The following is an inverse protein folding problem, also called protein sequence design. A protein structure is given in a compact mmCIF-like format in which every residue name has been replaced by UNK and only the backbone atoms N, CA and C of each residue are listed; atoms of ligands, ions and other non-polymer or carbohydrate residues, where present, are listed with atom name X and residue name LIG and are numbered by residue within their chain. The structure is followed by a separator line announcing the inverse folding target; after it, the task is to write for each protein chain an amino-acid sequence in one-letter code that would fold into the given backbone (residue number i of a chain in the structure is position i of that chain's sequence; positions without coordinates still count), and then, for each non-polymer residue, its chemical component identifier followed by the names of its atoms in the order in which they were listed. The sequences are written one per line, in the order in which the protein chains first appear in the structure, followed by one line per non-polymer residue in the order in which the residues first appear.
data_IF_902131523268
#
_entry.id   IF_902131523268
#
_cell.length_a   1.000
_cell.length_b   1.000
_cell.length_c   1.000
_cell.angle_alpha   90.00
_cell.angle_beta   90.00
_cell.angle_gamma   90.00
#
_symmetry.space_group_name_H-M   'P 1'
#
loop_
_entity.id
_entity.type
_entity.pdbx_description
1 polymer ?
#
# COMPACT_ATOMS: atom_id res chain seq x y z
N UNK A 1 13.13 2.00 4.41
CA UNK A 1 11.87 1.50 4.67
C UNK A 1 11.93 1.50 6.22
N UNK A 2 12.82 1.11 6.71
CA UNK A 2 12.65 0.20 8.27
C UNK A 2 13.17 1.29 9.22
N UNK A 3 13.91 2.88 8.67
CA UNK A 3 13.57 3.59 9.56
C UNK A 3 12.33 4.59 9.94
N UNK A 4 11.27 4.25 9.56
CA UNK A 4 10.13 5.05 10.01
C UNK A 4 9.79 4.42 11.23
N UNK A 5 9.64 2.38 10.82
CA UNK A 5 10.00 1.63 12.49
C UNK A 5 10.68 1.79 13.44
N UNK A 6 11.72 2.60 13.24
CA UNK A 6 12.52 2.84 14.32
C UNK A 6 12.32 3.91 15.22
N UNK A 7 10.69 3.45 15.86
CA UNK A 7 10.76 4.27 16.86
C UNK A 7 11.09 4.45 18.17
N UNK A 8 12.34 3.82 18.61
CA UNK A 8 12.98 3.82 19.38
C UNK A 8 14.12 5.14 19.23
N UNK A 9 14.73 5.30 17.82
CA UNK A 9 15.51 6.18 17.76
C UNK A 9 14.58 7.65 17.92
N UNK A 10 12.90 7.49 18.21
CA UNK A 10 12.60 9.40 18.66
C UNK A 10 12.63 9.86 19.46
N UNK A 11 13.00 8.74 21.12
CA UNK A 11 13.18 9.16 21.89
C UNK A 11 14.85 9.05 22.37
N UNK A 12 15.57 8.87 21.27
CA UNK A 12 16.99 9.31 21.57
C UNK A 12 17.70 11.03 20.93
N UNK A 13 17.99 11.77 21.85
CA UNK A 13 18.54 12.85 21.67
C UNK A 13 17.45 14.05 21.43
N UNK A 14 17.77 15.67 21.03
CA UNK A 14 17.12 16.70 21.03
C UNK A 14 15.89 16.47 19.67
N UNK A 15 14.57 16.62 19.99
CA UNK A 15 13.33 16.54 19.32
C UNK A 15 13.51 17.08 18.45
N UNK A 16 13.31 16.13 16.91
CA UNK A 16 12.36 14.69 17.14
C UNK A 16 12.65 13.66 17.34
N UNK A 17 14.25 13.30 17.68
CA UNK A 17 15.39 11.89 17.89
C UNK A 17 15.94 11.90 17.09
N UNK A 18 16.20 10.99 16.44
CA UNK A 18 17.07 10.02 15.16
C UNK A 18 16.05 10.13 14.26
N UNK A 19 15.37 9.78 14.17
CA UNK A 19 14.03 9.80 13.76
C UNK A 19 13.71 9.86 12.48
N UNK A 20 13.71 9.58 11.41
CA UNK A 20 13.35 10.13 9.78
C UNK A 20 11.88 10.06 9.72
N UNK A 21 11.04 11.13 9.71
CA UNK A 21 9.75 11.50 9.06
C UNK A 21 9.34 11.42 8.06
N UNK A 22 10.80 11.47 7.28
CA UNK A 22 10.00 11.35 5.55
C UNK A 22 9.16 11.15 4.99
N UNK A 23 9.30 9.52 5.38
CA UNK A 23 8.43 8.57 5.06
C UNK A 23 6.99 8.38 5.37
N UNK A 24 6.66 9.15 6.47
CA UNK A 24 5.17 9.36 6.80
C UNK A 24 5.11 10.31 6.49
N UNK A 25 5.97 11.55 5.78
CA UNK A 25 5.07 12.10 5.14
C UNK A 25 4.75 12.34 3.72
N UNK A 26 5.66 11.61 3.09
CA UNK A 26 5.48 10.91 1.98
C UNK A 26 3.99 10.07 1.77
N UNK A 27 3.94 9.45 2.69
CA UNK A 27 2.36 8.48 2.82
C UNK A 27 1.68 9.58 3.36
N UNK A 28 1.64 10.37 3.85
CA UNK A 28 0.07 11.22 4.80
C UNK A 28 0.13 12.01 3.23
N UNK A 29 1.14 13.05 2.82
CA UNK A 29 0.55 13.61 1.69
C UNK A 29 0.13 12.63 0.25
N UNK A 30 0.25 11.38 0.15
CA UNK A 30 -0.17 10.72 -1.10
C UNK A 30 -1.30 10.17 -0.64
N UNK A 31 -1.98 9.57 0.63
CA UNK A 31 -3.08 9.50 1.08
C UNK A 31 -3.95 10.55 0.90
N UNK A 32 -3.66 12.38 1.39
CA UNK A 32 -4.16 12.97 1.58
C UNK A 32 -4.90 13.40 0.08
N UNK A 33 -4.16 13.43 -1.03
CA UNK A 33 -4.20 13.78 -2.52
C UNK A 33 -5.47 12.81 -2.43
N UNK A 34 -5.28 11.13 -2.35
CA UNK A 34 -5.83 10.37 -2.89
C UNK A 34 -7.17 10.21 -1.94
N UNK A 35 -8.17 10.48 -0.80
CA UNK A 35 -8.81 10.92 0.13
C UNK A 35 -9.47 12.02 -0.66
N UNK A 36 -8.81 13.38 -1.26
CA UNK A 36 -9.86 14.47 -1.67
C UNK A 36 -9.83 13.96 -2.99
N UNK A 37 -9.44 13.06 -3.94
CA UNK A 37 -9.83 12.90 -5.12
C UNK A 37 -11.18 12.09 -4.63
N UNK A 38 -10.80 10.90 -3.98
CA UNK A 38 -11.90 9.89 -3.68
C UNK A 38 -13.37 11.05 -3.30
N UNK A 39 -12.84 12.09 -2.56
CA UNK A 39 -13.94 12.70 -1.72
C UNK A 39 -14.41 13.63 -2.40
N UNK A 40 -13.91 14.34 -3.27
CA UNK A 40 -14.57 14.98 -4.85
C UNK A 40 -14.81 14.59 -5.57
N UNK A 41 -14.92 13.41 -6.17
CA UNK A 41 -14.76 12.54 -7.15
C UNK A 41 -16.63 12.63 -7.23
N UNK A 42 -17.46 11.99 -6.21
CA UNK A 42 -19.11 12.14 -6.30
C UNK A 42 -19.71 13.37 -6.42
N UNK A 43 -19.14 14.63 -6.42
CA UNK A 43 -19.49 16.28 -6.22
C UNK A 43 -18.97 16.42 -7.86
N UNK A 44 -17.89 16.07 -7.88
CA UNK A 44 -17.39 16.52 -9.95
C UNK A 44 -18.57 16.38 -10.57
N UNK A 45 -19.37 17.14 -11.17
CA UNK A 45 -19.93 16.85 -12.70
C UNK A 45 -19.16 16.33 -14.01
N UNK A 46 -17.98 15.62 -13.37
CA UNK A 46 -17.32 15.17 -14.75
C UNK A 46 -17.56 13.63 -14.74
N UNK A 47 -18.03 13.28 -16.42
CA UNK A 47 -18.05 11.85 -15.87
C UNK A 47 -17.12 11.27 -16.93
N UNK A 48 -16.56 9.98 -16.63
CA UNK A 48 -15.55 9.14 -17.41
C UNK A 48 -15.89 9.37 -18.57
N UNK A 49 -15.15 9.54 -19.67
CA UNK A 49 -14.74 9.34 -21.35
C UNK A 49 -14.97 8.17 -21.56
N UNK A 50 -14.92 7.08 -20.78
CA UNK A 50 -15.32 5.67 -21.39
C UNK A 50 -16.74 5.04 -20.18
N UNK A 51 -17.36 5.32 -19.48
CA UNK A 51 -18.63 4.79 -18.41
C UNK A 51 -19.41 5.82 -18.48
N UNK A 52 -20.71 5.61 -17.81
CA UNK A 52 -21.91 6.31 -17.69
C UNK A 52 -21.95 7.13 -16.02
N UNK A 53 -20.75 6.47 -15.31
CA UNK A 53 -20.80 6.62 -13.76
C UNK A 53 -19.26 6.64 -13.08
N UNK A 54 -19.13 7.16 -12.58
CA UNK A 54 -17.77 6.57 -10.92
C UNK A 54 -18.11 5.51 -10.52
N UNK A 55 -17.80 4.14 -10.87
CA UNK A 55 -18.24 3.01 -9.65
C UNK A 55 -17.52 3.52 -8.18
N UNK A 56 -17.76 4.30 -7.83
CA UNK A 56 -17.35 3.86 -5.79
C UNK A 56 -17.89 2.85 -5.45
N UNK A 57 -16.94 1.75 -5.14
CA UNK A 57 -17.64 1.07 -3.93
C UNK A 57 -18.27 1.09 -2.76
N UNK A 58 -19.45 1.08 -2.78
CA UNK A 58 -20.28 1.47 -1.61
C UNK A 58 -19.96 0.48 -0.33
N UNK A 59 -19.40 -1.16 -0.65
CA UNK A 59 -18.62 -1.30 0.20
C UNK A 59 -18.18 -1.28 1.54
N UNK A 60 -18.03 -1.33 2.28
CA UNK A 60 -17.15 -0.67 3.55
C UNK A 60 -17.72 -1.58 4.78
N UNK A 61 -17.96 -2.91 4.43
CA UNK A 61 -17.73 -4.06 5.65
C UNK A 61 -16.45 -4.19 5.37
N UNK A 62 -15.70 -4.28 6.36
CA UNK A 62 -14.67 -4.69 7.18
C UNK A 62 -14.88 -6.36 7.67
N UNK A 63 -14.98 -7.11 6.64
CA UNK A 63 -14.89 -8.59 7.27
C UNK A 63 -13.44 -9.09 7.96
N UNK A 64 -13.68 -10.58 9.07
CA UNK A 64 -12.73 -10.65 9.41
C UNK A 64 -11.90 -11.07 8.39
N UNK A 65 -12.58 -11.48 7.57
CA UNK A 65 -11.26 -12.04 5.96
C UNK A 65 -10.50 -11.53 5.60
N UNK A 66 -11.21 -9.74 5.39
CA UNK A 66 -10.05 -9.07 4.82
C UNK A 66 -8.88 -8.35 5.94
N UNK A 67 -9.32 -8.59 7.39
CA UNK A 67 -8.10 -8.54 8.49
C UNK A 67 -7.43 -9.17 8.40
N UNK A 68 -7.69 -10.41 8.22
CA UNK A 68 -6.89 -11.53 8.14
C UNK A 68 -5.98 -11.76 7.12
N UNK A 69 -6.20 -11.30 6.18
CA UNK A 69 -5.91 -11.31 5.26
C UNK A 69 -4.72 -10.23 5.17
N UNK A 70 -5.52 -9.13 5.16
CA UNK A 70 -4.41 -8.12 5.26
C UNK A 70 -3.11 -8.04 6.13
N UNK A 71 -3.43 -8.36 7.25
CA UNK A 71 -2.31 -8.90 8.05
C UNK A 71 -1.14 -10.30 7.99
N UNK A 72 -1.74 -11.05 7.19
CA UNK A 72 -0.61 -12.24 6.26
C UNK A 72 -0.01 -11.09 5.41
N UNK A 73 -0.76 -10.46 4.51
CA UNK A 73 -0.30 -9.86 3.39
C UNK A 73 0.79 -8.86 4.18
N UNK A 74 0.53 -7.92 4.91
CA UNK A 74 1.56 -7.30 5.87
C UNK A 74 2.72 -8.12 5.70
N UNK A 75 2.62 -8.57 7.01
CA UNK A 75 3.83 -9.64 7.15
C UNK A 75 4.51 -10.03 6.20
N UNK A 76 3.88 -10.41 5.33
CA UNK A 76 5.11 -11.21 4.11
C UNK A 76 5.64 -9.87 3.37
N UNK A 77 5.18 -8.76 3.11
CA UNK A 77 5.77 -7.17 2.68
C UNK A 77 6.90 -7.14 3.35
N UNK A 78 6.14 -7.12 5.12
CA UNK A 78 7.69 -6.55 5.66
C UNK A 78 8.58 -7.49 5.81
N UNK A 79 8.39 -8.79 5.86
CA UNK A 79 9.40 -9.78 5.37
C UNK A 79 10.41 -9.82 4.56
N UNK A 80 9.49 -9.48 3.40
CA UNK A 80 10.28 -9.53 1.77
C UNK A 80 11.06 -8.59 1.63
N UNK A 81 10.78 -7.53 2.45
CA UNK A 81 11.06 -5.96 1.84
C UNK A 81 10.85 -5.37 0.49
N UNK A 82 9.61 -5.83 -0.05
CA UNK A 82 9.33 -5.52 -1.10
C UNK A 82 7.83 -5.50 -0.64
N UNK A 83 6.77 -4.28 -1.51
CA UNK A 83 5.51 -3.95 -1.64
C UNK A 83 5.59 -4.71 -2.99
N UNK A 84 4.06 -4.73 -3.62
CA UNK A 84 3.37 -5.31 -5.10
C UNK A 84 4.34 -4.39 -6.05
N UNK A 85 4.06 -2.91 -5.64
CA UNK A 85 4.21 -1.67 -6.42
C UNK A 85 5.98 -1.40 -6.83
N UNK A 86 6.57 -1.59 -5.62
CA UNK A 86 7.95 -1.82 -5.47
C UNK A 86 8.62 -3.20 -6.54
N UNK A 87 7.74 -4.47 -5.96
CA UNK A 87 8.47 -5.61 -7.25
C UNK A 87 8.38 -5.42 -8.11
N UNK A 88 7.37 -4.79 -8.62
CA UNK A 88 6.83 -4.72 -10.26
C UNK A 88 7.93 -3.41 -11.01
N UNK A 89 8.08 -2.25 -9.85
CA UNK A 89 9.33 -1.72 -10.20
C UNK A 89 10.86 -2.06 -10.53
N UNK A 90 10.90 -3.00 -9.49
CA UNK A 90 12.14 -3.95 -9.26
C UNK A 90 12.68 -4.92 -10.31
N UNK A 91 11.23 -5.61 -10.91
CA UNK A 91 11.25 -6.30 -11.86
C UNK A 91 11.92 -5.74 -12.88
N UNK A 92 11.63 -4.42 -13.64
CA UNK A 92 11.99 -3.86 -14.09
C UNK A 92 14.03 -3.95 -14.38
N UNK A 93 14.34 -3.70 -13.27
CA UNK A 93 16.12 -3.55 -12.72
C UNK A 93 16.84 -5.00 -12.78
N UNK A 94 15.48 -5.99 -12.73
CA UNK A 94 16.38 -7.35 -13.27
C UNK A 94 16.78 -7.94 -11.60
N UNK A 95 16.58 -7.67 -10.58
CA UNK A 95 16.59 -8.32 -9.39
C UNK A 95 15.85 -9.72 -9.12
N UNK A 96 16.96 -10.38 -9.03
CA UNK A 96 16.54 -12.26 -9.04
C UNK A 96 15.19 -12.46 -7.57
N UNK A 97 15.90 -11.55 -6.25
CA UNK A 97 14.77 -11.71 -5.13
C UNK A 97 13.29 -11.13 -5.47
N UNK A 98 13.50 -10.10 -6.20
CA UNK A 98 12.12 -9.48 -6.92
C UNK A 98 10.79 -10.72 -7.75
N UNK A 99 12.45 -11.08 -8.37
CA UNK A 99 11.61 -12.58 -9.23
C UNK A 99 11.03 -13.45 -8.35
N UNK A 100 11.59 -13.88 -7.25
CA UNK A 100 11.11 -14.94 -6.76
C UNK A 100 9.98 -14.01 -5.99
N UNK A 101 10.30 -13.33 -5.29
CA UNK A 101 8.87 -12.86 -4.63
C UNK A 101 7.69 -12.59 -5.47
N UNK A 102 8.17 -11.96 -7.02
CA UNK A 102 6.76 -12.47 -7.79
C UNK A 102 6.12 -13.32 -8.04
N UNK A 103 6.81 -14.45 -8.26
CA UNK A 103 6.81 -15.42 -8.76
C UNK A 103 5.54 -16.38 -7.80
N UNK A 104 6.13 -16.15 -6.21
CA UNK A 104 5.66 -16.40 -4.96
C UNK A 104 4.57 -15.82 -4.79
N UNK A 105 4.34 -14.40 -5.04
CA UNK A 105 2.75 -13.48 -5.18
C UNK A 105 2.08 -14.26 -5.66
N UNK A 106 2.20 -14.63 -7.16
CA UNK A 106 1.34 -14.83 -8.35
C UNK A 106 0.51 -15.96 -8.16
N UNK A 107 0.62 -17.18 -7.24
CA UNK A 107 -0.03 -18.02 -6.76
C UNK A 107 -0.95 -17.81 -6.26
N UNK A 108 -0.57 -17.37 -4.64
CA UNK A 108 -1.10 -16.43 -3.58
C UNK A 108 -2.41 -15.71 -4.49
N UNK A 109 -2.22 -14.69 -5.21
CA UNK A 109 -3.07 -14.02 -5.56
C UNK A 109 -4.34 -14.78 -6.56
N UNK A 110 -4.46 -15.72 -6.77
CA UNK A 110 -5.03 -16.25 -8.05
C UNK A 110 -5.35 -17.43 -7.10
N UNK A 111 -5.03 -18.14 -5.72
CA UNK A 111 -5.52 -18.76 -5.18
C UNK A 111 -6.42 -17.98 -4.24
N UNK A 112 -6.27 -16.59 -3.40
CA UNK A 112 -7.28 -15.62 -3.17
C UNK A 112 -8.76 -15.35 -4.08
N UNK A 113 -8.10 -15.03 -5.52
CA UNK A 113 -9.41 -14.44 -6.22
C UNK A 113 -10.19 -15.53 -6.70
N UNK A 114 -9.93 -16.76 -6.23
CA UNK A 114 -11.23 -18.19 -6.50
C UNK A 114 -11.83 -17.76 -5.26
N UNK A 115 -11.87 -17.96 -4.13
CA UNK A 115 -12.51 -18.01 -3.19
C UNK A 115 -13.36 -16.52 -2.45
#
# INVERSE_FOLDING_TARGET
VIAFLDIKEMFVGPFPGGWDPTLLFVVAGALAVALLGFALTPYASVRPWFMTSFMLSKRRSVDGRLVAGALIFGVGWGLSGYSPATALASLLTGQIDTVIFVLAMLPGMWLAGKF
#
